data_IF_449778613498
#
_entry.id   IF_449778613498
#
_cell.length_a   1.000
_cell.length_b   1.000
_cell.length_c   1.000
_cell.angle_alpha   90.00
_cell.angle_beta   90.00
_cell.angle_gamma   90.00
#
_symmetry.space_group_name_H-M   'P 1'
#
loop_
_entity.id
_entity.type
_entity.pdbx_description
1 polymer ?
#
# COMPACT_ATOMS: atom_id res chain seq x y z
N UNK A 1 11.29 -27.63 8.28
CA UNK A 1 12.08 -27.54 7.13
C UNK A 1 13.49 -27.83 7.83
N UNK A 2 14.47 -28.81 7.39
CA UNK A 2 15.50 -28.29 7.67
C UNK A 2 16.32 -28.03 6.61
N UNK A 3 17.46 -26.75 7.18
CA UNK A 3 17.69 -25.53 6.23
C UNK A 3 18.95 -26.93 4.78
N UNK A 4 18.43 -27.39 4.42
CA UNK A 4 18.87 -27.96 2.88
C UNK A 4 20.31 -26.92 2.19
N UNK A 5 21.39 -27.83 2.34
CA UNK A 5 23.01 -27.23 1.67
C UNK A 5 22.32 -26.89 0.69
N UNK A 6 22.62 -25.92 -0.43
CA UNK A 6 22.51 -25.65 -1.18
C UNK A 6 23.15 -26.08 -2.54
N UNK A 7 22.68 -27.09 -3.36
CA UNK A 7 23.35 -27.80 -4.46
C UNK A 7 24.31 -26.82 -5.28
N UNK A 8 23.75 -25.86 -5.23
CA UNK A 8 24.95 -24.66 -6.45
C UNK A 8 25.37 -24.15 -5.57
N UNK A 9 26.75 -22.83 -6.34
CA UNK A 9 27.19 -21.59 -5.69
C UNK A 9 26.03 -20.69 -6.13
N UNK A 10 26.07 -20.60 -4.95
CA UNK A 10 25.44 -18.47 -5.10
C UNK A 10 25.14 -17.77 -6.24
N UNK A 11 26.28 -17.52 -7.16
CA UNK A 11 26.13 -17.12 -8.33
C UNK A 11 25.20 -18.19 -9.33
N UNK A 12 25.38 -19.70 -9.18
CA UNK A 12 24.54 -20.56 -9.98
C UNK A 12 22.94 -20.22 -9.72
N UNK A 13 22.96 -19.75 -8.41
CA UNK A 13 21.11 -19.84 -7.88
C UNK A 13 20.91 -18.28 -8.46
N UNK A 14 21.74 -17.45 -8.26
CA UNK A 14 21.80 -16.60 -9.04
C UNK A 14 21.00 -16.05 -10.28
N UNK A 15 21.31 -16.85 -10.99
CA UNK A 15 21.52 -16.86 -12.79
C UNK A 15 19.71 -17.42 -12.81
N UNK A 16 19.80 -18.44 -12.26
CA UNK A 16 18.39 -19.40 -12.14
C UNK A 16 17.30 -18.54 -11.71
N UNK A 17 17.37 -18.17 -11.04
CA UNK A 17 16.50 -17.00 -10.06
C UNK A 17 16.39 -15.66 -11.31
N UNK A 18 17.58 -15.14 -12.01
CA UNK A 18 17.19 -14.48 -12.88
C UNK A 18 16.73 -15.28 -14.36
N UNK A 19 16.95 -16.37 -14.89
CA UNK A 19 16.26 -16.78 -15.43
C UNK A 19 14.37 -17.06 -15.14
N UNK A 20 14.64 -17.66 -13.71
CA UNK A 20 13.15 -17.69 -13.60
C UNK A 20 11.86 -16.42 -13.61
N UNK A 21 12.79 -15.45 -13.48
CA UNK A 21 12.24 -13.82 -13.63
C UNK A 21 11.91 -13.70 -15.09
N UNK A 22 13.01 -14.03 -15.71
CA UNK A 22 12.93 -13.41 -17.06
C UNK A 22 11.97 -14.53 -17.99
N UNK A 23 11.84 -15.86 -18.03
CA UNK A 23 10.56 -17.39 -17.84
C UNK A 23 9.26 -16.59 -17.63
N UNK A 24 8.93 -16.08 -16.19
CA UNK A 24 7.49 -15.73 -15.85
C UNK A 24 7.39 -14.90 -16.27
N UNK A 25 7.79 -13.87 -16.84
CA UNK A 25 7.47 -12.40 -17.59
C UNK A 25 7.57 -12.60 -18.78
N UNK A 26 8.05 -13.87 -19.50
CA UNK A 26 7.80 -13.71 -21.40
C UNK A 26 6.64 -14.86 -20.61
N UNK A 27 6.34 -15.73 -20.36
CA UNK A 27 4.61 -16.38 -19.57
C UNK A 27 3.39 -15.69 -19.78
N UNK A 28 3.95 -14.56 -19.01
CA UNK A 28 2.80 -13.65 -18.95
C UNK A 28 2.59 -12.50 -19.83
N UNK A 29 3.69 -11.85 -20.36
CA UNK A 29 3.38 -10.83 -21.59
C UNK A 29 3.13 -11.30 -22.71
N UNK A 30 4.49 -12.57 -23.53
CA UNK A 30 4.12 -12.93 -24.60
C UNK A 30 3.06 -14.05 -24.80
N UNK A 31 3.57 -14.87 -24.17
CA UNK A 31 2.50 -16.45 -24.02
C UNK A 31 0.99 -15.55 -23.78
N UNK A 32 1.03 -14.78 -22.48
CA UNK A 32 -0.20 -14.35 -22.21
C UNK A 32 -1.20 -15.00 -21.36
N UNK A 33 -0.05 -16.34 -20.69
CA UNK A 33 -0.49 -17.19 -19.56
C UNK A 33 -1.10 -16.87 -18.47
N UNK A 34 -2.17 -17.26 -17.67
CA UNK A 34 -2.63 -17.02 -16.21
C UNK A 34 -1.83 -16.72 -15.68
N UNK A 35 -1.39 -15.62 -14.78
CA UNK A 35 -0.38 -15.32 -13.84
C UNK A 35 -0.16 -15.97 -12.90
N UNK A 36 -0.79 -16.73 -12.24
CA UNK A 36 -1.15 -17.85 -11.34
C UNK A 36 -0.70 -18.90 -12.08
N UNK A 37 -1.18 -19.55 -12.89
CA UNK A 37 -0.26 -20.53 -13.68
C UNK A 37 0.60 -20.46 -14.31
N UNK A 38 1.37 -19.67 -14.63
CA UNK A 38 2.40 -18.91 -14.99
C UNK A 38 3.81 -18.98 -13.71
N UNK A 39 3.08 -18.51 -12.72
CA UNK A 39 3.91 -18.80 -11.60
C UNK A 39 4.15 -20.06 -10.29
N UNK A 40 2.87 -20.72 -10.48
CA UNK A 40 3.14 -22.12 -10.00
C UNK A 40 4.20 -23.20 -11.13
N UNK A 41 4.33 -23.02 -12.41
CA UNK A 41 5.10 -23.36 -13.58
C UNK A 41 6.25 -22.73 -13.13
N UNK A 42 6.74 -21.80 -13.03
CA UNK A 42 7.91 -21.04 -13.14
C UNK A 42 8.57 -22.29 -11.75
N UNK A 43 7.50 -21.98 -10.45
CA UNK A 43 7.79 -22.26 -9.39
C UNK A 43 8.61 -23.74 -9.22
N UNK A 44 8.03 -24.78 -10.00
CA UNK A 44 8.22 -26.74 -10.34
C UNK A 44 9.47 -25.83 -11.03
N UNK A 45 9.58 -25.44 -12.42
CA UNK A 45 10.53 -25.31 -13.09
C UNK A 45 11.87 -24.82 -12.06
N UNK A 46 12.08 -23.52 -11.35
CA UNK A 46 13.05 -23.53 -10.08
C UNK A 46 13.34 -24.27 -9.41
N UNK A 47 12.61 -25.43 -8.90
CA UNK A 47 12.87 -25.91 -7.80
C UNK A 47 13.55 -27.09 -8.49
N UNK A 48 13.18 -27.19 -9.64
CA UNK A 48 13.67 -28.95 -10.41
C UNK A 48 15.03 -28.33 -10.79
N UNK A 49 15.64 -26.68 -11.40
CA UNK A 49 16.59 -26.25 -11.62
C UNK A 49 17.80 -26.40 -10.48
N UNK A 50 17.12 -25.95 -9.25
CA UNK A 50 18.32 -25.78 -7.98
C UNK A 50 18.02 -27.53 -7.21
N UNK A 51 17.58 -28.52 -8.26
CA UNK A 51 17.88 -29.35 -7.71
C UNK A 51 17.39 -30.96 -6.79
N UNK A 52 16.04 -29.60 -6.31
CA UNK A 52 15.23 -30.32 -5.01
C UNK A 52 14.86 -31.68 -5.60
N UNK A 53 14.48 -32.54 -4.78
CA UNK A 53 14.13 -33.62 -5.28
C UNK A 53 12.51 -33.74 -6.37
N UNK A 54 12.12 -34.45 -7.08
CA UNK A 54 10.57 -34.34 -7.51
C UNK A 54 9.58 -34.75 -6.89
N UNK A 55 9.79 -35.30 -5.53
CA UNK A 55 9.35 -35.98 -4.47
C UNK A 55 8.86 -34.91 -3.48
N UNK A 56 10.16 -33.77 -3.43
CA UNK A 56 10.03 -32.97 -2.42
C UNK A 56 9.05 -31.42 -2.97
N UNK A 57 9.07 -31.23 -4.40
CA UNK A 57 8.60 -29.87 -4.79
C UNK A 57 7.53 -29.94 -4.76
N UNK A 58 6.08 -30.92 -4.45
CA UNK A 58 4.93 -30.34 -3.73
C UNK A 58 5.50 -29.59 -2.48
N UNK A 59 6.18 -30.23 -1.58
CA UNK A 59 6.04 -29.57 -0.11
C UNK A 59 7.30 -28.80 -0.34
N UNK A 60 8.09 -28.42 -0.87
CA UNK A 60 8.29 -26.98 -0.90
C UNK A 60 7.78 -25.78 -1.72
N UNK A 61 6.61 -26.24 -2.38
CA UNK A 61 5.83 -25.12 -3.10
C UNK A 61 4.78 -25.06 -1.92
N UNK A 62 4.30 -25.46 -1.41
CA UNK A 62 3.05 -25.68 0.09
C UNK A 62 4.04 -24.97 0.98
N UNK A 63 5.02 -25.05 1.32
CA UNK A 63 5.95 -24.80 2.86
C UNK A 63 6.04 -23.04 2.12
N UNK A 64 6.33 -22.50 0.72
CA UNK A 64 6.57 -21.10 0.62
C UNK A 64 5.47 -20.11 0.23
N UNK A 65 4.20 -20.65 -0.04
CA UNK A 65 3.04 -20.20 -0.18
C UNK A 65 2.32 -20.02 1.03
N UNK A 66 2.17 -21.15 1.71
CA UNK A 66 2.20 -21.19 3.26
C UNK A 66 2.27 -20.14 4.12
N UNK A 67 3.71 -20.18 4.36
CA UNK A 67 4.89 -19.11 4.59
C UNK A 67 4.05 -17.81 4.75
N UNK A 68 4.27 -17.62 3.40
CA UNK A 68 4.38 -16.01 2.98
C UNK A 68 2.79 -15.89 3.05
N UNK A 69 2.09 -16.94 2.39
CA UNK A 69 0.49 -16.37 2.88
C UNK A 69 0.03 -16.00 4.09
N UNK A 70 0.91 -16.79 5.33
CA UNK A 70 0.67 -16.82 6.57
C UNK A 70 0.55 -15.37 7.45
N UNK A 71 1.94 -15.23 6.77
CA UNK A 71 2.53 -13.62 7.26
C UNK A 71 1.55 -12.43 6.90
N UNK A 72 1.24 -12.38 5.54
CA UNK A 72 -0.01 -11.31 4.84
C UNK A 72 -1.03 -10.95 5.40
N UNK A 73 -1.63 -12.80 5.31
CA UNK A 73 -3.44 -12.93 4.99
C UNK A 73 -3.66 -12.01 5.85
N UNK A 74 -3.35 -11.86 7.22
CA UNK A 74 -4.23 -10.77 8.23
C UNK A 74 -4.37 -9.36 7.38
N UNK A 75 -2.75 -9.25 7.05
CA UNK A 75 -2.56 -7.64 6.91
C UNK A 75 -3.43 -7.24 5.71
N UNK A 76 -3.59 -8.25 4.78
CA UNK A 76 -4.29 -7.77 3.47
C UNK A 76 -5.68 -8.04 3.68
N UNK A 77 -6.08 -9.48 4.66
CA UNK A 77 -7.84 -9.23 5.72
C UNK A 77 -8.14 -7.99 5.90
N UNK A 78 -7.30 -7.55 6.37
CA UNK A 78 -7.94 -6.05 7.66
C UNK A 78 -7.81 -4.97 6.97
N UNK A 79 -6.94 -5.09 6.25
CA UNK A 79 -7.03 -3.66 4.97
C UNK A 79 -7.99 -3.69 4.39
N UNK A 80 -8.29 -5.07 3.42
CA UNK A 80 -8.95 -4.93 2.78
C UNK A 80 -10.34 -4.34 3.44
N UNK A 81 -10.97 -4.98 4.95
CA UNK A 81 -11.85 -4.89 5.46
C UNK A 81 -12.52 -3.18 6.01
N UNK A 82 -11.36 -2.76 6.09
CA UNK A 82 -10.91 -1.37 6.80
C UNK A 82 -10.99 -0.53 5.33
N UNK A 83 -10.55 -0.92 4.19
CA UNK A 83 -11.20 -0.27 2.80
C UNK A 83 -12.21 -0.40 2.51
N UNK A 84 -13.17 -1.13 2.77
CA UNK A 84 -14.34 -1.39 2.36
C UNK A 84 -15.51 -0.67 3.43
N UNK A 85 -14.74 -0.54 4.65
CA UNK A 85 -15.84 0.33 5.24
C UNK A 85 -15.69 1.29 5.32
N UNK A 86 -14.24 2.33 5.40
CA UNK A 86 -14.30 3.54 4.56
C UNK A 86 -14.96 3.64 3.87
N UNK A 87 -15.31 2.79 2.48
CA UNK A 87 -15.56 3.01 1.37
C UNK A 87 -16.71 3.56 1.28
N UNK A 88 -17.85 2.44 2.07
CA UNK A 88 -19.79 2.68 2.69
C UNK A 88 -19.94 3.38 3.48
N UNK A 89 -18.33 3.87 4.11
CA UNK A 89 -19.32 4.98 5.12
C UNK A 89 -19.18 6.29 4.62
N UNK A 90 -18.67 6.56 3.05
CA UNK A 90 -17.95 7.83 2.19
C UNK A 90 -17.15 8.65 2.96
N UNK A 91 -16.02 7.88 3.79
CA UNK A 91 -14.99 8.50 4.28
C UNK A 91 -13.96 8.70 3.20
N UNK A 92 -13.67 8.06 2.35
CA UNK A 92 -13.02 8.04 1.19
C UNK A 92 -13.06 9.77 0.01
N UNK A 93 -15.11 9.95 0.44
CA UNK A 93 -15.67 11.04 -0.37
C UNK A 93 -14.90 12.44 0.92
N UNK A 94 -15.38 12.03 2.07
CA UNK A 94 -15.33 12.66 2.98
C UNK A 94 -13.81 13.36 3.31
N UNK A 95 -12.73 12.36 3.21
CA UNK A 95 -11.07 12.87 2.96
C UNK A 95 -11.00 13.82 1.61
N UNK A 96 -11.72 13.34 0.48
CA UNK A 96 -11.13 14.53 -0.26
C UNK A 96 -11.75 15.53 -0.32
N UNK A 97 -13.09 15.40 0.08
CA UNK A 97 -13.72 16.88 -0.51
C UNK A 97 -12.92 18.21 1.13
N UNK A 98 -12.38 17.53 1.93
CA UNK A 98 -11.99 18.05 3.31
C UNK A 98 -10.83 18.99 2.87
N UNK A 99 -10.07 18.05 2.14
CA UNK A 99 -8.59 18.67 1.90
C UNK A 99 -8.83 19.56 0.27
N UNK A 100 -9.54 18.79 -0.61
CA UNK A 100 -9.70 20.55 -1.49
C UNK A 100 -9.87 21.17 -1.06
N UNK A 101 -11.45 21.42 0.15
CA UNK A 101 -11.68 22.69 0.50
C UNK A 101 -10.63 23.12 1.51
N UNK A 102 -9.78 23.03 2.35
CA UNK A 102 -8.40 23.50 2.65
C UNK A 102 -7.64 23.61 1.87
N UNK A 103 -6.92 23.35 0.44
CA UNK A 103 -5.99 23.79 -0.25
C UNK A 103 -6.21 24.49 -1.26
N UNK A 104 -7.49 24.43 -1.33
CA UNK A 104 -8.61 25.22 -2.21
C UNK A 104 -8.08 24.50 -3.54
N UNK A 105 -9.37 25.02 -4.70
CA UNK A 105 -9.60 24.88 -5.97
C UNK A 105 -8.47 24.57 -6.73
N UNK A 106 -7.62 25.51 -6.68
CA UNK A 106 -6.49 25.33 -7.80
C UNK A 106 -5.30 24.27 -7.37
N UNK A 107 -5.28 23.98 -6.15
CA UNK A 107 -4.58 22.84 -5.77
C UNK A 107 -5.38 21.34 -5.62
N UNK A 108 -6.47 20.93 -6.39
CA UNK A 108 -7.33 20.21 -6.02
C UNK A 108 -6.79 18.94 -6.63
N UNK A 109 -5.54 18.77 -7.84
CA UNK A 109 -5.18 17.42 -7.95
C UNK A 109 -3.85 17.52 -6.62
N UNK A 110 -3.25 17.99 -5.97
CA UNK A 110 -2.28 17.92 -4.91
C UNK A 110 -2.88 17.39 -3.56
N UNK A 111 -4.39 17.64 -3.64
CA UNK A 111 -5.33 17.75 -2.42
C UNK A 111 -5.64 16.22 -2.52
N UNK A 112 -5.80 15.70 -3.93
CA UNK A 112 -6.79 14.57 -4.20
C UNK A 112 -5.21 13.84 -4.27
N UNK A 113 -3.96 13.48 -4.03
CA UNK A 113 -2.82 12.93 -4.43
C UNK A 113 -2.71 12.75 -2.37
N UNK A 114 -2.75 13.85 -2.10
CA UNK A 114 -2.84 13.39 -0.43
C UNK A 114 -3.98 12.85 0.05
N UNK A 115 -4.64 12.86 -0.47
CA UNK A 115 -6.01 12.01 0.23
C UNK A 115 -6.06 10.50 -0.54
N UNK A 116 -5.49 10.41 -1.57
CA UNK A 116 -5.16 9.02 -1.68
C UNK A 116 -3.80 8.30 -0.88
N UNK A 117 -2.63 9.12 -0.93
CA UNK A 117 -1.35 8.71 0.03
C UNK A 117 -2.41 8.25 1.55
N UNK A 118 -2.91 8.96 2.21
CA UNK A 118 -3.83 8.70 3.51
C UNK A 118 -4.51 7.51 3.35
N UNK A 119 -5.31 7.80 2.28
CA UNK A 119 -6.31 6.15 2.00
C UNK A 119 -5.43 5.08 1.84
N UNK A 120 -4.91 5.15 0.57
CA UNK A 120 -3.79 4.36 0.41
C UNK A 120 -2.70 4.05 1.44
N UNK A 121 -2.72 4.20 2.54
CA UNK A 121 -1.33 3.64 3.89
C UNK A 121 -2.47 2.17 4.23
N UNK A 122 -3.54 2.00 4.57
CA UNK A 122 -3.75 0.89 4.69
C UNK A 122 -4.87 -0.04 4.04
N UNK A 123 -4.62 0.39 2.16
CA UNK A 123 -5.88 -0.47 1.84
C UNK A 123 -4.77 -0.73 0.00
N UNK A 124 -4.82 -1.68 -0.22
CA UNK A 124 -4.28 -2.23 -1.50
C UNK A 124 -4.12 -1.01 -2.65
N UNK A 125 -3.41 -0.99 -3.53
CA UNK A 125 -3.58 0.07 -4.80
C UNK A 125 -5.11 -0.37 -5.22
N UNK A 126 -4.82 -1.43 -5.93
CA UNK A 126 -6.35 -1.93 -6.89
C UNK A 126 -7.68 -1.35 -6.11
N UNK A 127 -7.92 -2.10 -4.89
CA UNK A 127 -8.96 -1.19 -4.12
C UNK A 127 -9.01 0.06 -3.72
N UNK A 128 -7.64 0.47 -3.73
CA UNK A 128 -7.69 2.30 -3.46
C UNK A 128 -8.20 3.05 -4.51
N UNK A 129 -7.18 2.65 -5.44
CA UNK A 129 -7.82 3.28 -7.15
C UNK A 129 -8.86 3.25 -7.49
N UNK A 130 -9.87 1.91 -7.30
CA UNK A 130 -11.50 1.99 -7.63
C UNK A 130 -12.21 2.67 -7.05
N UNK A 131 -11.49 2.43 -6.10
CA UNK A 131 -12.78 3.77 -4.87
C UNK A 131 -12.87 5.27 -5.21
N UNK A 132 -11.25 5.67 -5.44
CA UNK A 132 -10.77 7.01 -5.96
C UNK A 132 -11.59 7.23 -7.50
N UNK A 133 -11.30 6.06 -8.10
CA UNK A 133 -12.09 6.93 -9.60
C UNK A 133 -13.47 7.71 -9.30
N UNK A 134 -14.42 7.16 -9.03
CA UNK A 134 -15.75 8.88 -9.15
C UNK A 134 -15.16 9.71 -8.37
N UNK A 135 -14.41 9.73 -7.37
CA UNK A 135 -13.81 10.98 -6.89
C UNK A 135 -12.74 11.84 -7.70
N UNK A 136 -11.96 11.12 -8.39
CA UNK A 136 -11.24 11.38 -9.75
C UNK A 136 -12.44 12.40 -10.89
N UNK A 137 -13.37 11.36 -11.29
CA UNK A 137 -13.51 11.91 -12.23
C UNK A 137 -14.74 12.84 -11.97
N UNK A 138 -15.52 13.22 -10.66
CA UNK A 138 -15.90 14.69 -10.06
C UNK A 138 -15.04 15.50 -10.17
N UNK A 139 -13.88 15.63 -9.61
CA UNK A 139 -13.23 16.39 -9.22
C UNK A 139 -12.92 16.99 -10.75
N UNK A 140 -12.74 16.53 -11.72
CA UNK A 140 -11.29 16.41 -12.96
C UNK A 140 -13.03 17.76 -13.81
N UNK A 141 -14.44 16.93 -13.71
CA UNK A 141 -15.36 17.60 -14.36
C UNK A 141 -15.81 18.85 -13.83
N UNK A 142 -15.41 19.10 -12.62
CA UNK A 142 -15.82 20.41 -11.67
C UNK A 142 -14.98 21.25 -11.98
N UNK A 143 -13.52 21.04 -11.96
CA UNK A 143 -12.28 22.15 -11.85
C UNK A 143 -11.59 21.71 -13.97
N UNK A 144 -11.89 21.14 -14.30
CA UNK A 144 -11.70 20.77 -15.84
C UNK A 144 -10.04 20.47 -15.74
N UNK A 145 -9.67 20.70 -17.25
CA UNK A 145 -8.37 20.52 -17.74
C UNK A 145 -8.43 18.81 -18.27
N UNK A 146 -7.09 18.30 -18.12
CA UNK A 146 -6.78 16.57 -18.61
C UNK A 146 -7.16 16.27 -17.46
N UNK A 147 -8.12 14.84 -17.85
CA UNK A 147 -8.49 13.30 -16.40
C UNK A 147 -6.62 13.58 -15.64
N UNK A 148 -5.42 13.23 -16.76
CA UNK A 148 -4.54 12.83 -15.90
C UNK A 148 -3.79 13.73 -14.70
N UNK A 149 -4.47 14.96 -14.86
CA UNK A 149 -4.06 16.25 -13.85
C UNK A 149 -3.88 15.75 -12.27
N UNK A 150 -5.30 14.96 -12.24
CA UNK A 150 -5.82 14.10 -11.37
C UNK A 150 -5.68 12.82 -11.05
N UNK A 151 -5.73 12.15 -12.05
CA UNK A 151 -5.42 10.66 -12.11
C UNK A 151 -4.08 10.50 -11.50
N UNK A 152 -3.32 11.01 -12.59
CA UNK A 152 -1.69 10.41 -12.07
C UNK A 152 -1.05 10.77 -10.62
N UNK A 153 -1.48 11.82 -9.76
CA UNK A 153 -1.40 11.75 -8.44
C UNK A 153 -2.03 10.66 -7.62
N UNK A 154 -3.80 10.89 -7.96
CA UNK A 154 -3.87 9.62 -6.86
C UNK A 154 -3.33 8.69 -7.07
N UNK A 155 -3.43 7.85 -8.38
CA UNK A 155 -2.80 6.72 -8.34
C UNK A 155 -1.22 6.17 -8.19
N UNK A 156 -0.33 7.77 -8.62
CA UNK A 156 1.08 7.10 -8.01
C UNK A 156 1.09 7.54 -6.56
N UNK A 157 0.03 7.90 -5.93
CA UNK A 157 0.25 7.94 -4.46
C UNK A 157 -0.41 6.79 -3.78
N UNK A 158 -1.13 5.84 -4.52
CA UNK A 158 -1.46 4.25 -4.24
C UNK A 158 -0.73 3.56 -4.04
N UNK A 159 0.19 4.09 -5.79
CA UNK A 159 1.12 3.20 -5.77
C UNK A 159 2.61 3.12 -5.10
N UNK A 160 2.80 4.42 -4.57
CA UNK A 160 4.27 4.54 -3.46
C UNK A 160 3.79 4.17 -2.61
N UNK A 161 2.67 4.16 -2.11
CA UNK A 161 2.27 3.71 -0.59
C UNK A 161 2.18 2.36 -0.54
N UNK A 162 1.50 1.26 -1.76
CA UNK A 162 1.65 0.41 -1.97
C UNK A 162 3.16 -0.35 -1.80
N UNK A 163 3.89 0.30 -2.69
CA UNK A 163 4.85 -0.49 -2.78
C UNK A 163 6.35 -0.05 -1.99
N UNK A 164 6.10 1.12 -0.91
CA UNK A 164 7.06 1.03 -0.25
C UNK A 164 7.13 1.18 1.35
N UNK A 165 5.50 1.29 1.85
CA UNK A 165 5.18 1.11 3.15
C UNK A 165 4.47 0.34 3.50
N UNK A 166 4.68 -0.10 4.61
CA UNK A 166 4.10 -1.32 5.66
C UNK A 166 2.70 -0.64 6.11
N UNK A 167 1.97 -1.14 6.28
CA UNK A 167 1.24 -2.48 6.23
C UNK A 167 1.23 -3.79 4.98
N UNK A 168 1.66 -2.81 4.02
CA UNK A 168 1.30 -3.91 2.82
C UNK A 168 2.35 -4.98 2.36
N UNK A 169 2.14 -5.67 1.71
CA UNK A 169 2.73 -7.19 2.26
C UNK A 169 4.42 -7.30 1.28
N UNK A 170 4.29 -6.51 0.73
CA UNK A 170 5.39 -6.12 -0.51
C UNK A 170 6.56 -6.42 0.44
N UNK A 171 6.51 -4.60 1.11
CA UNK A 171 7.73 -4.43 2.40
C UNK A 171 7.46 -4.99 3.41
N UNK A 172 6.61 -4.85 3.85
CA UNK A 172 6.77 -6.53 5.09
C UNK A 172 7.31 -7.62 4.81
N UNK A 173 7.10 -8.30 3.73
CA UNK A 173 8.01 -9.26 3.29
C UNK A 173 9.50 -9.07 3.16
N UNK A 174 9.63 -7.89 2.59
CA UNK A 174 11.10 -7.63 2.16
C UNK A 174 12.18 -7.09 2.84
N UNK A 175 11.21 -6.53 4.24
CA UNK A 175 11.80 -6.27 5.33
C UNK A 175 12.08 -7.57 6.22
N UNK A 176 11.06 -8.82 6.24
CA UNK A 176 11.37 -9.66 6.99
C UNK A 176 12.85 -10.48 6.60
N UNK A 177 12.75 -10.90 5.57
CA UNK A 177 13.59 -11.30 4.58
C UNK A 177 15.50 -11.07 4.69
N UNK A 178 15.41 -9.63 4.58
CA UNK A 178 16.46 -8.97 5.40
C UNK A 178 16.81 -9.01 6.67
N UNK A 179 15.99 -9.16 7.57
CA UNK A 179 15.95 -9.00 9.71
C UNK A 179 16.05 -7.48 9.57
N UNK A 180 15.06 -6.52 8.80
CA UNK A 180 14.64 -5.23 9.03
C UNK A 180 13.79 -4.92 9.84
N UNK A 181 13.58 -3.97 10.61
CA UNK A 181 12.68 -3.78 11.68
C UNK A 181 11.21 -3.31 11.07
N UNK A 182 10.68 -3.53 11.01
CA UNK A 182 8.99 -3.32 10.23
C UNK A 182 8.63 -1.59 10.30
N UNK A 183 8.48 -1.32 11.83
CA UNK A 183 8.53 0.22 11.89
C UNK A 183 9.77 0.94 11.76
N UNK A 184 10.82 0.60 11.51
CA UNK A 184 11.78 1.26 10.83
C UNK A 184 11.30 0.95 9.78
N UNK A 185 11.18 0.47 8.98
CA UNK A 185 11.06 0.61 7.80
C UNK A 185 9.99 1.68 7.02
N UNK A 186 8.46 1.38 7.68
CA UNK A 186 7.50 2.30 8.11
C UNK A 186 7.89 3.97 8.37
N UNK A 187 8.57 3.99 9.34
CA UNK A 187 8.80 5.09 9.55
C UNK A 187 9.66 5.62 8.21
N UNK A 188 10.82 5.43 7.95
CA UNK A 188 11.39 5.62 6.75
C UNK A 188 10.99 5.50 5.53
N UNK A 189 9.93 5.03 5.12
CA UNK A 189 9.32 4.28 3.95
C UNK A 189 8.24 5.48 3.81
N UNK A 190 7.44 6.49 4.74
CA UNK A 190 6.39 7.19 4.80
C UNK A 190 7.40 8.37 3.97
N UNK A 191 8.31 9.33 4.16
CA UNK A 191 8.51 10.33 4.27
C UNK A 191 9.49 9.87 2.18
N UNK A 192 10.04 8.44 2.02
CA UNK A 192 10.68 8.18 0.85
C UNK A 192 9.19 7.94 -0.32
N UNK A 193 7.93 7.67 0.26
CA UNK A 193 7.05 7.01 -0.68
C UNK A 193 5.91 8.66 -0.81
N UNK A 194 6.20 9.33 0.61
CA UNK A 194 6.03 11.31 -0.04
C UNK A 194 6.66 12.00 -1.16
N UNK A 195 8.14 11.96 -0.95
CA UNK A 195 9.28 12.42 -2.20
C UNK A 195 8.70 11.69 -3.53
N UNK A 196 8.58 10.25 -3.19
CA UNK A 196 8.66 9.38 -4.87
C UNK A 196 6.92 10.16 -5.40
N UNK A 197 6.16 10.05 -4.61
CA UNK A 197 4.39 10.68 -5.02
C UNK A 197 4.69 11.88 -5.51
N UNK A 198 5.03 13.00 -4.98
CA UNK A 198 5.54 14.18 -5.15
C UNK A 198 6.19 14.05 -5.95
N UNK A 199 7.27 13.80 -6.90
CA UNK A 199 8.33 13.96 -7.69
C UNK A 199 7.98 12.92 -8.80
N UNK A 200 7.84 11.95 -8.79
CA UNK A 200 7.43 11.14 -9.44
C UNK A 200 5.75 11.09 -10.60
N UNK A 201 4.95 11.61 -9.34
CA UNK A 201 3.33 11.62 -10.39
C UNK A 201 2.96 12.91 -10.04
N UNK A 202 3.23 13.58 -8.81
CA UNK A 202 2.20 15.06 -8.82
C UNK A 202 3.02 16.17 -9.96
N UNK A 203 4.59 16.43 -9.31
CA UNK A 203 5.02 16.97 -10.33
C UNK A 203 4.77 16.05 -12.18
N UNK A 204 5.03 15.46 -12.15
CA UNK A 204 5.32 14.44 -13.50
C UNK A 204 4.04 14.77 -14.12
N UNK A 205 2.55 14.73 -13.43
CA UNK A 205 1.08 14.90 -13.52
C UNK A 205 0.86 16.35 -14.34
N UNK A 206 1.76 17.55 -13.94
CA UNK A 206 2.28 18.67 -14.34
C UNK A 206 2.68 18.75 -15.69
N UNK A 207 3.72 18.42 -15.45
CA UNK A 207 4.15 18.11 -16.95
C UNK A 207 3.85 16.86 -18.44
N UNK A 208 3.37 16.21 -18.04
CA UNK A 208 2.30 15.59 -19.17
C UNK A 208 0.95 15.60 -19.41
N UNK A 209 0.24 15.89 -18.36
CA UNK A 209 -1.31 16.49 -18.21
C UNK A 209 -1.39 17.77 -19.52
N UNK A 210 -0.60 18.53 -19.59
CA UNK A 210 -0.67 19.76 -20.59
C UNK A 210 -0.71 19.24 -22.01
N UNK A 211 0.27 18.36 -22.19
CA UNK A 211 0.97 17.47 -23.58
C UNK A 211 -0.13 16.27 -24.14
N UNK A 212 -1.22 15.52 -22.68
CA UNK A 212 -2.15 14.77 -23.57
C UNK A 212 -2.97 15.06 -22.45
N UNK A 213 -3.97 15.48 -24.21
CA UNK A 213 -5.54 15.55 -23.22
C UNK A 213 -6.22 14.08 -23.28
N UNK A 214 -6.88 13.88 -21.95
CA UNK A 214 -7.80 12.90 -21.38
C UNK A 214 -8.80 13.24 -21.46
N UNK A 215 -9.83 13.31 -21.74
CA UNK A 215 -11.41 13.59 -21.23
C UNK A 215 -12.29 12.22 -20.12
N UNK A 216 -13.11 12.66 -18.94
CA UNK A 216 -13.83 11.73 -18.59
C UNK A 216 -14.50 10.94 -18.68
N UNK A 217 -14.26 9.69 -19.34
CA UNK A 217 -14.95 8.57 -19.48
C UNK A 217 -16.90 8.97 -19.34
N UNK A 218 -17.02 9.00 -20.37
CA UNK A 218 -19.15 9.44 -20.22
C UNK A 218 -19.61 7.90 -20.08
N UNK A 219 -19.20 6.56 -20.30
CA UNK A 219 -19.68 5.58 -20.43
C UNK A 219 -19.99 4.92 -18.70
N UNK A 220 -18.90 5.18 -18.07
CA UNK A 220 -19.06 4.89 -16.63
C UNK A 220 -19.78 5.55 -15.71
N UNK A 221 -20.56 6.40 -16.05
CA UNK A 221 -21.64 7.14 -15.46
C UNK A 221 -22.77 7.10 -15.36
N UNK A 222 -23.50 5.92 -16.14
CA UNK A 222 -25.10 6.18 -16.41
C UNK A 222 -25.57 7.19 -16.59
N UNK A 223 -25.90 7.71 -18.06
CA UNK A 223 -26.96 8.59 -18.45
C UNK A 223 -27.90 9.10 -17.54
N UNK A 224 -27.74 10.50 -17.53
CA UNK A 224 -29.20 11.26 -16.69
C UNK A 224 -28.85 11.28 -15.52
N UNK A 225 -28.14 11.15 -14.71
CA UNK A 225 -27.50 11.68 -13.62
C UNK A 225 -26.39 11.64 -12.71
N UNK A 226 -25.52 12.19 -13.77
CA UNK A 226 -24.39 12.99 -13.76
C UNK A 226 -23.40 12.53 -12.77
N UNK A 227 -23.55 11.07 -12.27
CA UNK A 227 -22.38 10.39 -11.55
C UNK A 227 -22.19 10.58 -9.99
N UNK A 228 -23.52 11.23 -9.49
CA UNK A 228 -23.30 11.11 -8.25
C UNK A 228 -23.85 10.32 -7.46
N UNK A 229 -22.83 9.47 -7.27
CA UNK A 229 -22.92 8.53 -6.18
C UNK A 229 -23.99 9.62 -4.98
N UNK A 230 -25.37 9.49 -4.89
CA UNK A 230 -26.15 9.91 -4.18
C UNK A 230 -25.01 9.98 -2.44
N UNK A 231 -25.11 11.08 -2.06
CA UNK A 231 -24.17 11.87 -0.56
C UNK A 231 -24.88 11.01 0.21
N UNK A 232 -23.99 9.94 1.01
CA UNK A 232 -24.33 8.78 1.96
C UNK A 232 -24.91 9.54 3.10
N UNK A 233 -26.13 9.15 3.74
CA UNK A 233 -26.97 9.77 4.20
C UNK A 233 -26.45 10.40 5.62
N UNK A 234 -24.80 10.18 6.02
CA UNK A 234 -24.31 10.33 6.80
C UNK A 234 -22.95 9.70 6.65
N UNK A 235 -22.01 10.35 6.29
CA UNK A 235 -20.42 10.40 5.94
C UNK A 235 -19.87 10.20 7.25
N UNK A 236 -19.27 9.16 7.17
CA UNK A 236 -17.72 9.27 8.28
C UNK A 236 -17.29 10.92 8.14
N UNK A 237 -17.31 11.14 9.43
CA UNK A 237 -16.17 12.87 9.95
C UNK A 237 -15.23 12.60 9.52
N UNK A 238 -14.42 13.64 8.74
CA UNK A 238 -13.54 13.50 8.57
C UNK A 238 -11.73 13.33 9.81
N UNK A 239 -12.41 13.78 11.08
CA UNK A 239 -11.38 13.07 12.21
C UNK A 239 -11.77 11.60 12.46
N UNK A 240 -13.00 10.88 12.13
CA UNK A 240 -12.83 9.52 12.26
C UNK A 240 -12.21 8.97 11.14
N UNK A 241 -12.39 9.21 9.70
CA UNK A 241 -11.57 8.70 9.00
C UNK A 241 -10.42 8.70 9.07
N UNK A 242 -9.50 10.02 9.16
CA UNK A 242 -8.35 9.71 9.72
C UNK A 242 -7.77 9.29 11.18
N UNK A 243 -8.86 8.87 11.61
CA UNK A 243 -8.82 8.49 13.10
C UNK A 243 -7.96 6.79 12.54
N UNK A 244 -9.24 6.24 12.05
CA UNK A 244 -9.11 5.02 11.37
C UNK A 244 -7.60 4.65 10.13
N UNK A 245 -7.55 5.39 9.48
CA UNK A 245 -6.41 5.21 8.48
C UNK A 245 -4.82 5.62 9.41
N UNK A 246 -5.37 6.45 11.04
CA UNK A 246 -3.82 6.73 11.42
C UNK A 246 -3.61 5.48 12.43
N UNK A 247 -4.40 4.49 12.94
CA UNK A 247 -4.56 3.43 13.85
C UNK A 247 -3.37 2.90 13.73
N UNK A 248 -3.68 1.92 12.39
CA UNK A 248 -2.46 1.03 11.97
C UNK A 248 -1.65 1.33 12.23
N UNK A 249 -0.98 2.59 11.48
CA UNK A 249 0.52 3.21 11.56
C UNK A 249 0.71 3.62 12.88
N UNK A 250 -0.03 3.91 13.65
CA UNK A 250 0.68 4.38 15.40
C UNK A 250 0.87 2.74 15.91
N UNK A 251 0.03 2.15 15.90
CA UNK A 251 0.08 0.59 16.23
C UNK A 251 1.76 0.01 16.03
N UNK A 252 2.00 0.27 14.80
CA UNK A 252 2.88 -0.47 14.26
C UNK A 252 4.34 0.47 14.42
N UNK A 253 4.42 1.41 14.67
CA UNK A 253 4.93 2.81 15.24
C UNK A 253 5.41 2.47 15.88
N UNK A 254 4.70 2.15 17.17
CA UNK A 254 4.70 1.89 18.53
C UNK A 254 5.99 1.05 18.78
N UNK A 255 6.08 -0.12 18.09
CA UNK A 255 7.13 -1.05 18.73
C UNK A 255 8.77 -0.76 18.47
N UNK A 256 8.83 0.26 17.55
CA UNK A 256 10.40 0.97 17.18
C UNK A 256 10.69 1.89 18.06
N UNK A 257 9.73 2.85 18.29
CA UNK A 257 9.79 3.74 19.39
C UNK A 257 9.68 3.34 20.63
N UNK A 258 8.91 2.10 21.24
CA UNK A 258 9.23 1.76 22.58
C UNK A 258 10.82 1.21 22.57
N UNK A 259 11.57 0.59 21.57
CA UNK A 259 12.48 -0.30 21.70
C UNK A 259 13.84 1.13 21.51
N UNK A 260 13.37 1.96 20.69
CA UNK A 260 14.36 3.28 20.95
C UNK A 260 14.31 3.78 22.07
N UNK A 261 13.28 4.05 22.91
CA UNK A 261 13.19 4.63 24.35
C UNK A 261 13.99 3.90 25.52
N UNK A 262 13.53 2.44 25.31
CA UNK A 262 14.46 1.35 26.10
C UNK A 262 15.73 1.61 25.75
N UNK A 263 16.37 1.25 24.77
CA UNK A 263 17.87 1.61 24.39
C UNK A 263 18.60 2.93 24.40
N UNK A 264 17.73 3.89 24.70
CA UNK A 264 18.00 5.45 25.05
C UNK A 264 17.93 5.77 27.03
N UNK A 265 17.50 4.46 27.41
CA UNK A 265 17.37 4.75 28.70
C UNK A 265 16.58 5.34 29.68
N UNK A 266 15.60 5.82 28.70
CA UNK A 266 14.33 6.53 28.66
C UNK A 266 13.14 5.32 29.67
N UNK A 267 13.10 4.54 28.95
CA UNK A 267 12.27 3.36 29.81
C UNK A 267 13.14 2.25 29.79
N UNK A 268 12.76 1.40 31.42
CA UNK A 268 13.36 0.26 31.79
C UNK A 268 13.32 -0.70 30.44
N UNK A 269 14.42 -1.50 30.72
CA UNK A 269 14.68 -2.69 30.07
C UNK A 269 13.24 -3.83 30.03
N UNK A 270 12.24 -3.81 31.28
CA UNK A 270 11.29 -4.74 31.94
C UNK A 270 10.31 -3.66 31.46
N UNK A 271 10.27 -2.65 30.79
CA UNK A 271 8.69 -2.44 30.38
C UNK A 271 8.62 -2.92 29.41
N UNK A 272 6.70 -3.32 29.37
CA UNK A 272 6.16 -3.65 28.43
C UNK A 272 5.64 -2.61 27.74
N UNK A 273 5.13 -3.05 26.40
CA UNK A 273 3.89 -2.10 25.46
C UNK A 273 2.79 -1.32 26.28
N UNK A 274 2.38 -2.32 26.97
CA UNK A 274 1.48 -1.86 27.86
C UNK A 274 1.95 -0.68 29.21
N UNK A 275 3.21 -0.46 29.34
CA UNK A 275 3.71 0.62 30.18
C UNK A 275 3.88 1.66 29.83
N UNK A 276 4.65 1.55 28.66
CA UNK A 276 4.89 2.59 27.69
C UNK A 276 3.36 3.46 27.14
N UNK A 277 2.42 2.21 26.85
CA UNK A 277 1.36 3.04 27.12
C UNK A 277 1.01 3.97 28.08
N UNK A 278 0.95 3.93 28.56
CA UNK A 278 0.38 4.08 30.05
C UNK A 278 1.20 5.30 30.71
N UNK A 279 2.54 5.35 30.49
CA UNK A 279 3.14 6.67 30.59
C UNK A 279 3.11 8.00 29.11
N UNK A 280 3.51 7.66 28.30
CA UNK A 280 2.33 8.20 27.48
C UNK A 280 0.99 8.73 27.80
N UNK A 281 0.02 7.92 28.09
CA UNK A 281 -1.00 8.30 28.15
C UNK A 281 -1.45 9.53 29.85
N UNK A 282 -0.47 9.17 30.37
CA UNK A 282 -0.25 9.79 31.79
C UNK A 282 0.47 11.54 31.74
N UNK A 283 1.36 11.29 30.51
CA UNK A 283 2.07 12.32 30.49
C UNK A 283 0.98 13.42 29.42
N UNK A 284 0.48 12.54 28.75
CA UNK A 284 -0.49 13.70 27.84
C UNK A 284 -1.90 14.39 28.46
N UNK A 285 -2.39 13.13 29.87
CA UNK A 285 -3.11 13.78 30.74
C UNK A 285 -2.59 15.36 31.51
N UNK A 286 -1.04 14.96 31.51
CA UNK A 286 -0.69 15.97 32.66
C UNK A 286 -0.65 17.56 31.59
N UNK A 287 -0.67 17.52 30.34
CA UNK A 287 -0.53 18.61 29.59
C UNK A 287 -1.88 19.13 29.54
N UNK A 288 -2.96 18.58 30.11
CA UNK A 288 -4.53 19.31 29.50
C UNK A 288 -4.78 19.79 30.90
N UNK A 289 -4.15 19.46 32.04
CA UNK A 289 -4.66 20.31 33.45
C UNK A 289 -3.66 22.05 33.50
#
# INVERSE_FOLDING_TARGET
MEAMEPAWSTPVLLLIAAAAVAVLLFLIIVVRMHAFLALVLVSILTALAARFPLADVPDVLLYGFADTLGEVALLVGLGAMLGRLLEVSGGAQALADTLIGRFGERRAPFALGVASLLFGFPIFFDAGLVVFLPIIFTVARRFGGSLLIYALPSAGAFAAMHAIVPPHPGPVTAADQIGADVGLTLLIGLPVAAVTWYVGSYLFSKVVAPKVQVDVPTMLLGEENGGREEPHPNPASFGTVLGLLLLPLVLIAMNPVASTLTTTGVLSEDSTLADVVEDVLQRLGQLTT
#
